data_IF_971686575918
#
_entry.id   IF_971686575918
#
_cell.length_a   1.000
_cell.length_b   1.000
_cell.length_c   1.000
_cell.angle_alpha   90.00
_cell.angle_beta   90.00
_cell.angle_gamma   90.00
#
_symmetry.space_group_name_H-M   'P 1'
#
loop_
_entity.id
_entity.type
_entity.pdbx_description
1 polymer ?
#
# COMPACT_ATOMS: atom_id res chain seq x y z
N UNK A 1 29.23 5.98 0.29
CA UNK A 1 29.09 4.60 1.32
C UNK A 1 28.62 4.02 0.47
N UNK A 2 28.90 3.07 0.20
CA UNK A 2 28.41 1.44 -0.56
C UNK A 2 27.59 1.08 0.68
N UNK A 3 26.20 1.62 0.87
CA UNK A 3 25.30 0.63 1.95
C UNK A 3 24.85 -0.47 1.01
N UNK A 4 25.00 -1.60 1.36
CA UNK A 4 24.45 -2.88 1.22
C UNK A 4 23.07 -2.64 1.47
N UNK A 5 22.51 -3.80 1.04
CA UNK A 5 20.58 -3.64 1.38
C UNK A 5 20.77 -4.08 2.04
N UNK A 6 19.68 -3.33 3.52
CA UNK A 6 19.76 -4.21 4.70
C UNK A 6 18.06 -5.35 4.28
N UNK A 7 17.97 -6.34 5.30
CA UNK A 7 16.96 -6.93 5.65
C UNK A 7 16.10 -7.26 6.90
N UNK A 8 14.77 -6.69 7.22
CA UNK A 8 14.31 -6.67 8.26
C UNK A 8 12.94 -8.19 8.33
N UNK A 9 12.90 -8.62 9.21
CA UNK A 9 11.80 -9.30 9.72
C UNK A 9 10.21 -8.22 9.53
N UNK A 10 9.36 -8.46 8.77
CA UNK A 10 8.21 -7.73 8.90
C UNK A 10 7.03 -7.89 9.89
N UNK A 11 7.86 -7.70 11.02
CA UNK A 11 6.80 -8.29 12.71
C UNK A 11 6.76 -9.68 12.92
N UNK A 12 5.51 -9.85 13.42
CA UNK A 12 5.35 -11.58 13.25
C UNK A 12 4.90 -11.91 12.09
N UNK A 13 4.90 -11.93 10.92
CA UNK A 13 4.67 -12.72 9.45
C UNK A 13 5.78 -13.42 9.51
N UNK A 14 6.84 -13.60 9.90
CA UNK A 14 7.89 -14.45 9.58
C UNK A 14 8.31 -14.37 8.66
N UNK A 15 7.78 -13.17 7.53
CA UNK A 15 8.50 -13.05 6.20
C UNK A 15 9.81 -12.14 6.29
N UNK A 16 10.68 -12.33 5.71
CA UNK A 16 11.94 -10.95 5.60
C UNK A 16 11.50 -10.14 4.20
N UNK A 17 12.27 -9.05 4.52
CA UNK A 17 11.89 -7.99 3.23
C UNK A 17 13.03 -6.61 3.39
N UNK A 18 13.38 -6.54 2.26
CA UNK A 18 14.44 -5.06 2.27
C UNK A 18 13.74 -4.21 3.15
N UNK A 19 14.83 -3.14 4.14
CA UNK A 19 14.48 -2.29 4.89
C UNK A 19 13.91 -1.10 3.47
N UNK A 20 14.08 -0.64 2.44
CA UNK A 20 13.21 0.03 1.34
C UNK A 20 12.74 -1.39 0.31
N UNK A 21 11.37 -0.29 0.12
CA UNK A 21 10.73 -1.10 -0.92
C UNK A 21 9.88 -0.30 -1.93
N UNK A 22 9.59 -0.96 -3.08
CA UNK A 22 9.47 -0.03 -4.08
C UNK A 22 7.50 0.14 -4.06
N UNK A 23 6.90 1.13 -3.72
CA UNK A 23 5.41 1.47 -3.85
C UNK A 23 5.23 1.84 -5.44
N UNK A 24 3.99 1.23 -6.12
CA UNK A 24 3.78 1.44 -7.60
C UNK A 24 2.56 2.25 -8.08
N UNK A 25 2.28 3.25 -6.85
CA UNK A 25 1.41 4.03 -7.03
C UNK A 25 1.05 4.95 -8.33
N UNK A 26 2.36 5.18 -8.83
CA UNK A 26 2.74 6.18 -9.65
C UNK A 26 2.24 4.94 -11.79
N UNK A 27 2.48 3.35 -11.08
CA UNK A 27 2.50 2.60 -12.65
C UNK A 27 0.74 2.31 -12.18
N UNK A 28 0.20 2.87 -11.87
CA UNK A 28 -1.28 3.19 -12.45
C UNK A 28 -1.37 3.62 -13.37
N UNK A 29 -0.99 4.93 -13.58
CA UNK A 29 -0.36 5.65 -15.14
C UNK A 29 -1.74 6.84 -14.75
N UNK A 30 -2.50 6.74 -13.72
CA UNK A 30 -3.74 7.06 -13.69
C UNK A 30 -3.46 8.70 -12.24
N UNK A 31 -2.92 8.58 -11.79
CA UNK A 31 -2.65 9.72 -10.58
C UNK A 31 -1.37 10.87 -10.31
N UNK A 32 -0.16 10.18 -11.09
CA UNK A 32 0.42 10.81 -10.71
C UNK A 32 1.43 11.15 -12.03
N UNK A 33 0.44 11.87 -13.12
CA UNK A 33 0.47 12.12 -15.16
C UNK A 33 0.78 10.45 -15.42
N UNK A 34 0.86 10.74 -17.06
CA UNK A 34 1.14 9.93 -18.20
C UNK A 34 2.38 9.39 -17.67
N UNK A 35 2.38 7.70 -17.67
CA UNK A 35 3.85 7.25 -16.87
C UNK A 35 3.17 5.98 -18.06
N UNK A 36 5.00 5.76 -18.83
CA UNK A 36 5.14 4.51 -19.65
C UNK A 36 5.37 3.30 -18.78
N UNK A 37 4.70 2.08 -19.81
CA UNK A 37 4.80 0.65 -18.93
C UNK A 37 6.51 0.26 -19.01
N UNK A 38 7.08 0.38 -20.51
CA UNK A 38 8.36 0.18 -20.34
C UNK A 38 9.27 0.59 -19.53
N UNK A 39 8.75 2.60 -18.24
CA UNK A 39 9.79 2.75 -17.99
C UNK A 39 9.60 2.43 -16.42
N UNK A 40 8.34 1.69 -16.17
CA UNK A 40 7.99 0.86 -14.84
C UNK A 40 8.90 0.03 -14.80
N UNK A 41 8.52 -1.08 -15.80
CA UNK A 41 9.23 -2.70 -15.71
C UNK A 41 10.74 -2.27 -15.50
N UNK A 42 11.82 -1.43 -16.04
CA UNK A 42 12.90 -0.82 -16.00
C UNK A 42 13.12 -0.15 -14.69
N UNK A 43 12.28 0.14 -13.93
CA UNK A 43 12.41 0.48 -12.65
C UNK A 43 12.30 -0.41 -11.75
N UNK A 44 11.44 -1.51 -11.74
CA UNK A 44 11.06 -2.83 -11.10
C UNK A 44 12.56 -3.55 -11.15
N UNK A 45 12.81 -3.48 -12.38
CA UNK A 45 14.28 -4.38 -12.33
C UNK A 45 15.55 -4.10 -11.89
N UNK A 46 15.23 -2.93 -11.98
CA UNK A 46 16.59 -1.78 -11.30
C UNK A 46 16.33 -1.68 -10.00
N UNK A 47 15.32 -1.99 -9.33
CA UNK A 47 14.99 -1.88 -8.12
C UNK A 47 15.59 -3.10 -7.27
N UNK A 48 15.29 -4.32 -8.12
CA UNK A 48 15.43 -5.80 -7.74
C UNK A 48 16.95 -5.88 -7.97
N UNK A 49 17.77 -5.38 -8.66
CA UNK A 49 19.20 -5.78 -9.07
C UNK A 49 19.69 -5.26 -7.98
N UNK A 50 19.43 -4.05 -7.39
CA UNK A 50 19.57 -3.55 -6.27
C UNK A 50 18.82 -4.04 -4.87
N UNK A 51 18.52 -4.90 -4.98
CA UNK A 51 17.95 -5.63 -3.58
C UNK A 51 16.99 -5.65 -3.08
N UNK A 52 15.76 -4.83 -3.60
CA UNK A 52 15.43 -4.58 -3.58
C UNK A 52 14.07 -5.61 -3.65
N UNK A 53 13.31 -6.14 -2.24
CA UNK A 53 12.38 -7.60 -2.28
C UNK A 53 11.47 -7.10 -2.43
N UNK A 54 10.64 -6.16 -1.71
CA UNK A 54 9.18 -5.81 -1.50
C UNK A 54 8.81 -4.39 -2.19
N UNK A 55 7.76 -5.20 -2.79
CA UNK A 55 6.72 -4.42 -4.07
C UNK A 55 5.90 -4.61 -3.01
N UNK A 56 4.96 -3.29 -3.02
CA UNK A 56 3.64 -2.59 -2.61
C UNK A 56 2.73 -2.12 -4.00
N UNK A 57 1.68 -2.21 -4.30
CA UNK A 57 0.28 -2.03 -5.62
C UNK A 57 -0.84 -1.97 -4.74
N UNK A 58 -2.04 -1.76 -5.38
CA UNK A 58 -3.46 -1.89 -5.13
C UNK A 58 -3.87 -2.34 -6.44
N UNK A 59 -5.62 -2.73 -5.46
CA UNK A 59 -6.13 -3.20 -7.03
C UNK A 59 -6.78 -1.95 -7.49
N UNK A 60 -6.96 -0.67 -7.11
CA UNK A 60 -7.19 0.79 -7.51
C UNK A 60 -6.41 1.58 -8.51
N UNK A 61 -4.47 1.14 -8.49
CA UNK A 61 -3.94 1.78 -8.94
C UNK A 61 -3.61 1.66 -10.63
N UNK A 62 -4.36 2.57 -11.17
CA UNK A 62 -4.50 2.20 -13.02
C UNK A 62 -6.20 1.03 -12.91
N UNK A 63 -7.11 1.28 -12.09
CA UNK A 63 -8.23 -0.19 -12.08
C UNK A 63 -7.08 -1.02 -12.20
N UNK A 64 -6.16 -1.50 -11.65
CA UNK A 64 -5.66 -2.79 -11.47
C UNK A 64 -4.19 -2.49 -12.52
N UNK A 65 -4.03 -2.13 -13.32
CA UNK A 65 -2.81 -1.99 -14.43
C UNK A 65 -1.55 -1.91 -13.69
N UNK A 66 -1.53 -1.56 -12.94
CA UNK A 66 0.42 -1.42 -11.74
C UNK A 66 0.24 -3.05 -11.61
N UNK A 67 -1.09 -3.81 -10.92
CA UNK A 67 -1.03 -5.03 -10.43
C UNK A 67 -0.74 -5.76 -11.61
N UNK A 68 -0.91 -5.58 -13.04
CA UNK A 68 -0.72 -6.44 -14.19
C UNK A 68 0.93 -5.92 -14.48
N UNK A 69 1.17 -5.00 -14.25
CA UNK A 69 2.90 -4.81 -14.71
C UNK A 69 3.66 -5.07 -14.01
N UNK A 70 3.21 -5.38 -12.35
CA UNK A 70 4.10 -6.55 -11.62
C UNK A 70 3.71 -7.84 -11.95
N UNK A 71 2.91 -8.21 -12.43
CA UNK A 71 2.53 -9.90 -12.80
C UNK A 71 3.61 -9.81 -13.75
N UNK A 72 3.99 -8.91 -15.35
CA UNK A 72 4.88 -8.91 -15.92
C UNK A 72 6.29 -8.81 -15.65
N UNK A 73 6.19 -8.23 -14.64
CA UNK A 73 8.01 -8.10 -13.93
C UNK A 73 8.36 -9.37 -13.22
N UNK A 74 7.13 -9.95 -12.65
CA UNK A 74 7.25 -11.75 -11.95
C UNK A 74 7.93 -12.74 -12.03
N UNK A 75 7.52 -12.77 -14.05
CA UNK A 75 7.23 -13.68 -15.24
C UNK A 75 8.60 -14.95 -14.62
N UNK A 76 8.56 -16.14 -14.11
CA UNK A 76 9.69 -16.50 -14.28
C UNK A 76 10.44 -16.62 -12.76
N UNK A 77 10.55 -15.72 -12.11
CA UNK A 77 10.88 -15.38 -11.18
C UNK A 77 10.10 -14.70 -9.83
N UNK A 78 8.90 -15.71 -9.62
CA UNK A 78 8.19 -14.73 -8.70
C UNK A 78 8.79 -14.84 -7.14
N UNK A 79 9.37 -15.54 -6.83
CA UNK A 79 10.47 -16.37 -5.46
C UNK A 79 11.04 -15.15 -5.32
N UNK A 80 11.53 -14.03 -6.19
CA UNK A 80 12.37 -13.39 -5.73
C UNK A 80 11.69 -11.74 -5.15
N UNK A 81 10.51 -12.24 -5.30
CA UNK A 81 9.40 -10.83 -4.99
C UNK A 81 8.83 -10.69 -3.59
N UNK A 82 8.59 -9.80 -2.59
CA UNK A 82 7.63 -10.49 -1.57
C UNK A 82 6.32 -8.98 -2.03
N UNK A 83 5.28 -9.81 -2.24
CA UNK A 83 4.13 -8.86 -3.15
C UNK A 83 3.25 -8.45 -2.07
N UNK A 84 3.27 -7.23 -1.35
CA UNK A 84 1.91 -6.74 -0.64
C UNK A 84 0.84 -6.16 -1.76
N UNK A 85 -0.44 -6.34 -1.84
CA UNK A 85 -1.39 -5.58 -2.73
C UNK A 85 -2.43 -5.27 -1.77
N UNK A 86 -3.44 -4.32 -2.16
CA UNK A 86 -4.62 -3.81 -1.31
C UNK A 86 -5.69 -4.05 -2.51
N UNK A 87 -7.08 -4.50 -0.98
CA UNK A 87 -8.39 -4.34 -1.74
C UNK A 87 -9.36 -3.47 -1.10
N UNK A 88 -10.34 -3.01 -1.55
CA UNK A 88 -11.85 -2.50 -1.10
C UNK A 88 -12.08 -1.15 -1.58
N UNK A 89 -11.30 -0.44 -2.36
CA UNK A 89 -11.59 0.88 -2.58
C UNK A 89 -12.34 0.72 -4.48
N UNK A 90 -11.79 -0.52 -4.97
CA UNK A 90 -12.38 -0.92 -5.98
C UNK A 90 -13.89 -0.95 -6.37
N UNK A 91 -14.78 -0.34 -7.22
CA UNK A 91 -15.74 -0.09 -7.04
C UNK A 91 -16.63 0.29 -5.72
N UNK A 92 -16.25 0.83 -4.75
CA UNK A 92 -16.91 1.00 -3.59
C UNK A 92 -17.65 2.05 -3.53
N UNK A 93 -19.20 2.33 -2.69
CA UNK A 93 -20.44 2.79 -2.96
C UNK A 93 -20.15 4.01 -1.84
N UNK A 94 -20.36 5.11 -2.13
CA UNK A 94 -19.78 6.19 -1.63
C UNK A 94 -20.94 6.75 -1.10
N UNK A 95 -22.17 6.48 -1.29
CA UNK A 95 -23.22 6.90 -0.27
C UNK A 95 -23.63 6.49 0.70
N UNK A 96 -23.24 4.85 0.69
CA UNK A 96 -23.59 3.82 2.01
C UNK A 96 -22.31 3.74 2.46
N UNK A 97 -20.64 4.63 2.36
CA UNK A 97 -19.88 4.63 3.20
C UNK A 97 -19.54 2.88 3.10
N UNK A 98 -19.62 2.16 2.10
CA UNK A 98 -19.30 0.65 2.18
C UNK A 98 -18.48 0.45 1.23
N UNK A 99 -18.23 -1.08 1.11
CA UNK A 99 -16.94 -1.76 0.30
C UNK A 99 -18.05 -2.81 -0.66
N UNK A 100 -18.03 -2.70 -1.90
CA UNK A 100 -18.32 -3.57 -2.77
C UNK A 100 -18.77 -5.26 -2.43
N UNK A 101 -17.61 -5.70 -1.46
CA UNK A 101 -17.28 -6.75 -0.72
C UNK A 101 -18.16 -7.57 0.08
N UNK A 102 -19.49 -7.39 0.12
CA UNK A 102 -20.23 -7.10 0.90
C UNK A 102 -20.50 -8.53 1.99
N UNK A 103 -20.24 -9.73 1.12
CA UNK A 103 -20.47 -10.96 1.52
C UNK A 103 -18.38 -11.72 1.50
N UNK A 104 -18.23 -12.51 2.68
CA UNK A 104 -16.53 -13.59 1.87
C UNK A 104 -16.70 -13.54 0.79
N UNK A 105 -17.52 -14.72 0.31
CA UNK A 105 -17.28 -15.28 -1.05
C UNK A 105 -16.95 -14.15 -2.27
N UNK A 106 -17.88 -12.81 -1.84
CA UNK A 106 -17.21 -11.82 -2.88
C UNK A 106 -16.20 -11.24 -2.84
N UNK A 107 -15.35 -10.77 -1.43
CA UNK A 107 -14.13 -10.63 -0.99
C UNK A 107 -13.27 -11.48 -1.41
N UNK A 108 -13.36 -12.85 -1.28
CA UNK A 108 -12.37 -13.41 -1.91
C UNK A 108 -12.81 -13.79 -3.32
N UNK A 109 -13.60 -13.40 -4.08
CA UNK A 109 -13.60 -13.62 -5.40
C UNK A 109 -12.56 -11.96 -5.93
N UNK A 110 -12.85 -10.85 -4.95
CA UNK A 110 -11.96 -9.97 -5.45
C UNK A 110 -10.61 -10.49 -5.12
N UNK A 111 -10.24 -11.01 -4.19
CA UNK A 111 -8.60 -11.47 -4.33
C UNK A 111 -8.10 -12.24 -5.17
N UNK A 112 -9.07 -13.03 -5.52
CA UNK A 112 -8.99 -14.07 -7.14
C UNK A 112 -8.43 -13.05 -8.11
N UNK A 113 -9.51 -12.26 -7.90
CA UNK A 113 -8.72 -10.93 -9.26
C UNK A 113 -7.79 -10.54 -8.96
N UNK A 114 -7.02 -9.75 -7.97
CA UNK A 114 -5.73 -9.42 -7.83
C UNK A 114 -4.60 -10.94 -8.05
N UNK A 115 -4.89 -11.94 -7.48
CA UNK A 115 -3.97 -12.86 -8.28
C UNK A 115 -4.21 -13.25 -9.59
N UNK A 116 -4.71 -13.11 -10.23
CA UNK A 116 -4.89 -13.40 -11.90
C UNK A 116 -4.32 -12.10 -12.45
N UNK A 117 -4.40 -10.44 -11.70
CA UNK A 117 -3.59 -9.26 -12.50
C UNK A 117 -2.29 -9.56 -12.60
N UNK A 118 -2.08 -9.60 -10.54
CA UNK A 118 -0.36 -10.25 -10.62
C UNK A 118 0.40 -11.56 -11.13
N UNK A 119 -0.69 -12.67 -12.19
CA UNK A 119 -0.43 -13.64 -12.50
C UNK A 119 0.38 -14.65 -11.70
N UNK A 120 -0.16 -15.10 -10.51
CA UNK A 120 0.39 -15.67 -9.31
C UNK A 120 -0.78 -16.46 -8.39
N UNK A 121 -0.65 -17.19 -7.74
CA UNK A 121 -1.19 -18.31 -7.39
C UNK A 121 -1.67 -17.67 -5.50
N UNK A 122 0.14 -17.17 -5.40
CA UNK A 122 0.05 -16.61 -3.70
C UNK A 122 0.39 -15.43 -3.43
N UNK A 123 -0.15 -14.22 -2.84
CA UNK A 123 0.41 -13.08 -1.94
C UNK A 123 1.24 -13.05 -0.86
N UNK A 124 2.29 -12.51 -0.61
CA UNK A 124 2.83 -12.34 0.64
C UNK A 124 2.13 -11.61 1.29
N UNK A 125 1.37 -10.05 1.46
CA UNK A 125 0.54 -9.00 2.27
C UNK A 125 -0.26 -8.82 1.67
N UNK A 126 -1.53 -9.23 1.67
CA UNK A 126 -2.93 -8.41 1.47
C UNK A 126 -3.75 -7.68 2.50
N UNK A 127 -3.66 -6.33 2.29
CA UNK A 127 -4.32 -5.35 2.75
C UNK A 127 -5.95 -4.66 2.54
N UNK A 128 -6.64 -4.27 4.05
CA UNK A 128 -7.43 -3.66 3.75
C UNK A 128 -7.03 -2.53 3.24
N UNK A 129 -7.87 -1.47 2.08
CA UNK A 129 -7.59 -0.32 1.67
C UNK A 129 -7.88 0.58 2.24
N UNK A 130 -9.43 0.19 2.94
CA UNK A 130 -10.14 1.06 3.31
C UNK A 130 -9.45 1.60 4.47
N UNK A 131 -9.57 2.99 5.34
CA UNK A 131 -8.79 3.57 6.11
C UNK A 131 -9.78 3.75 7.21
N UNK A 132 -11.14 4.11 6.86
CA UNK A 132 -11.83 3.88 8.04
C UNK A 132 -12.57 2.58 8.73
N UNK A 133 -13.78 2.63 9.33
CA UNK A 133 -14.28 1.42 10.17
C UNK A 133 -15.74 1.72 9.12
N UNK A 134 -15.87 0.94 8.20
CA UNK A 134 -16.52 0.77 7.03
C UNK A 134 -17.71 -0.76 7.90
N UNK A 135 -18.39 -0.70 7.31
CA UNK A 135 -19.61 -2.00 7.77
C UNK A 135 -19.48 -3.07 7.30
N UNK A 136 -18.18 -3.39 6.47
CA UNK A 136 -18.29 -4.83 5.99
C UNK A 136 -16.66 -5.52 6.81
N UNK A 137 -16.17 -4.69 7.76
CA UNK A 137 -14.62 -4.78 8.25
C UNK A 137 -14.91 -6.90 8.52
N UNK A 138 -15.63 -6.71 9.23
CA UNK A 138 -15.99 -8.63 9.89
C UNK A 138 -15.77 -9.21 8.35
N UNK A 139 -16.29 -9.16 7.52
CA UNK A 139 -16.18 -9.54 5.94
C UNK A 139 -14.90 -9.86 5.70
N UNK A 140 -13.95 -8.61 5.44
CA UNK A 140 -12.63 -8.51 5.26
C UNK A 140 -11.98 -9.48 6.45
N UNK A 141 -12.16 -9.27 7.76
CA UNK A 141 -11.44 -10.18 8.77
C UNK A 141 -11.68 -12.00 8.32
N UNK A 142 -12.35 -11.81 8.26
CA UNK A 142 -13.24 -13.63 7.97
C UNK A 142 -12.59 -13.89 6.54
N UNK A 143 -12.65 -13.02 5.70
CA UNK A 143 -12.23 -13.30 4.09
C UNK A 143 -10.80 -13.86 3.94
N UNK A 144 -9.90 -12.65 4.70
CA UNK A 144 -8.44 -12.31 4.98
C UNK A 144 -7.89 -13.96 6.05
N UNK A 145 -8.63 -14.27 6.83
CA UNK A 145 -8.53 -15.82 7.48
C UNK A 145 -8.32 -17.09 6.54
N UNK A 146 -9.76 -17.14 5.62
CA UNK A 146 -10.08 -17.95 5.22
C UNK A 146 -9.04 -18.33 3.62
N UNK A 147 -8.67 -17.12 3.57
CA UNK A 147 -7.50 -17.14 2.27
C UNK A 147 -6.32 -17.17 2.74
N UNK A 148 -6.00 -17.36 4.00
CA UNK A 148 -4.40 -17.51 5.00
C UNK A 148 -4.83 -18.76 4.82
N UNK A 149 -5.89 -19.51 5.74
CA UNK A 149 -6.03 -21.22 5.66
C UNK A 149 -5.58 -21.72 4.17
N UNK A 150 -6.02 -21.20 2.94
CA UNK A 150 -6.15 -21.45 1.62
C UNK A 150 -5.00 -21.68 0.94
N UNK A 151 -3.65 -20.72 1.62
CA UNK A 151 -1.85 -20.65 1.37
C UNK A 151 -2.45 -19.27 0.32
N UNK A 152 -3.21 -18.81 -0.16
CA UNK A 152 -3.43 -17.38 -1.28
C UNK A 152 -3.14 -16.46 -0.70
N UNK A 153 -2.95 -16.53 0.68
CA UNK A 153 -2.25 -15.05 1.25
C UNK A 153 -1.09 -15.30 2.18
N UNK A 154 0.06 -14.98 2.86
CA UNK A 154 0.93 -15.48 3.18
C UNK A 154 0.57 -14.59 4.76
N UNK A 155 0.40 -13.04 4.41
CA UNK A 155 -0.17 -12.45 5.75
C UNK A 155 -0.95 -11.26 5.40
N UNK A 156 -1.88 -10.95 6.48
CA UNK A 156 -2.87 -9.94 6.16
C UNK A 156 -2.48 -8.62 6.94
N UNK A 157 -3.20 -7.34 6.57
CA UNK A 157 -3.23 -6.31 7.38
C UNK A 157 -4.51 -5.21 6.28
N UNK A 158 -3.92 -4.04 7.56
CA UNK A 158 -5.01 -2.64 6.72
C UNK A 158 -4.07 -1.69 7.00
N UNK A 159 -4.26 -0.36 6.04
CA UNK A 159 -3.78 0.61 5.35
C UNK A 159 -5.06 1.53 6.01
N UNK A 160 -4.52 2.45 7.12
CA UNK A 160 -4.82 3.23 7.81
C UNK A 160 -3.88 4.50 8.80
N UNK A 161 -4.94 5.50 8.97
CA UNK A 161 -3.87 6.42 10.01
C UNK A 161 -4.91 6.73 11.49
N UNK A 162 -6.11 5.62 11.11
CA UNK A 162 -6.88 5.99 12.26
C UNK A 162 -6.67 4.42 13.55
N UNK A 163 -6.26 5.27 14.71
CA UNK A 163 -5.96 4.34 15.63
C UNK A 163 -7.09 3.11 16.08
N UNK A 164 -8.36 4.08 16.44
CA UNK A 164 -9.52 2.83 16.96
C UNK A 164 -10.11 2.29 15.69
N UNK A 165 -9.85 2.16 14.63
CA UNK A 165 -10.10 1.40 13.54
C UNK A 165 -9.08 0.30 13.57
N UNK A 166 -7.54 0.80 13.61
CA UNK A 166 -6.81 -0.26 13.79
C UNK A 166 -7.11 -1.44 14.67
N UNK A 167 -6.96 -0.56 16.48
CA UNK A 167 -8.19 -1.75 17.08
C UNK A 167 -8.94 -2.76 16.88
N UNK A 168 -9.88 -1.75 16.09
CA UNK A 168 -10.94 -2.88 15.71
C UNK A 168 -10.46 -3.67 14.69
N UNK A 169 -9.88 -3.53 14.00
CA UNK A 169 -9.30 -4.24 13.19
C UNK A 169 -8.17 -5.58 13.27
N UNK A 170 -8.09 -4.95 14.56
CA UNK A 170 -6.71 -6.17 15.16
C UNK A 170 -7.43 -6.71 16.32
N UNK A 171 -8.65 -6.93 16.53
CA UNK A 171 -9.39 -7.17 18.20
C UNK A 171 -9.61 -8.43 18.28
N UNK A 172 -9.22 -9.01 17.11
CA UNK A 172 -8.79 -11.16 17.16
C UNK A 172 -7.08 -11.70 17.81
N UNK A 173 -6.56 -10.37 17.14
CA UNK A 173 -4.97 -10.18 17.39
C UNK A 173 -4.34 -10.86 16.52
N UNK A 174 -4.69 -11.22 15.33
CA UNK A 174 -4.61 -11.89 14.20
C UNK A 174 -4.08 -11.10 12.74
N UNK A 175 -3.98 -9.87 12.76
CA UNK A 175 -3.94 -8.65 11.84
C UNK A 175 -2.25 -8.93 12.06
N UNK A 176 -1.46 -9.08 11.17
CA UNK A 176 -0.04 -9.20 10.60
C UNK A 176 1.31 -7.54 10.60
N UNK A 177 -0.07 -7.23 9.70
CA UNK A 177 0.82 -5.58 9.07
C UNK A 177 -0.03 -4.50 9.40
N UNK A 178 0.30 -3.20 9.73
CA UNK A 178 -0.18 -2.17 9.09
C UNK A 178 0.41 -1.16 8.33
N UNK A 179 0.03 -0.17 7.31
CA UNK A 179 0.69 0.50 6.65
C UNK A 179 -0.33 1.79 7.31
N UNK A 180 0.71 2.93 7.40
CA UNK A 180 0.49 4.09 7.38
C UNK A 180 1.10 5.56 6.95
N UNK A 181 0.74 6.22 7.12
CA UNK A 181 1.18 7.54 6.49
C UNK A 181 2.01 8.25 7.78
N UNK A 182 3.00 8.27 7.39
CA UNK A 182 4.82 9.19 8.30
C UNK A 182 5.69 9.49 7.74
N UNK A 183 6.12 10.64 7.78
CA UNK A 183 6.93 10.98 7.76
C UNK A 183 7.70 12.53 8.76
N UNK A 184 9.06 12.67 8.32
CA UNK A 184 9.51 14.40 9.86
C UNK A 184 8.39 15.02 9.72
N UNK A 185 7.41 15.60 8.43
CA UNK A 185 5.93 16.08 8.64
C UNK A 185 4.87 15.89 9.46
N UNK A 186 4.54 14.28 9.10
CA UNK A 186 3.78 13.72 9.80
C UNK A 186 4.13 12.58 10.59
N UNK A 187 4.30 13.03 11.98
CA UNK A 187 4.75 12.23 12.94
C UNK A 187 3.67 11.63 14.02
N UNK A 188 1.95 11.85 13.45
CA UNK A 188 0.79 11.54 14.69
C UNK A 188 1.24 10.16 15.17
N UNK A 189 2.08 9.38 14.47
CA UNK A 189 1.50 7.74 14.86
C UNK A 189 2.88 7.35 15.99
N UNK A 190 3.20 8.30 16.34
CA UNK A 190 4.52 8.00 17.52
C UNK A 190 4.08 8.04 18.45
N UNK A 191 2.98 8.85 18.49
CA UNK A 191 2.10 8.95 20.44
C UNK A 191 1.68 7.47 20.98
N UNK A 192 0.43 7.55 19.67
CA UNK A 192 -0.41 5.74 20.13
C UNK A 192 -0.32 4.65 19.05
N UNK A 193 0.04 4.67 18.08
CA UNK A 193 0.21 3.79 16.82
C UNK A 193 1.30 3.13 16.45
N UNK A 194 2.29 3.68 16.48
CA UNK A 194 3.27 3.25 16.32
C UNK A 194 3.75 2.26 17.76
N UNK A 195 3.75 2.31 19.07
CA UNK A 195 4.02 1.53 20.43
C UNK A 195 2.79 1.06 20.24
N UNK A 196 1.48 0.65 20.12
CA UNK A 196 0.83 -0.49 19.89
C UNK A 196 1.28 -1.46 18.98
N UNK A 197 1.59 -1.00 17.86
CA UNK A 197 2.27 -1.69 16.50
C UNK A 197 3.35 -2.57 16.94
N UNK A 198 4.07 -1.93 17.76
CA UNK A 198 5.52 -2.65 18.35
C UNK A 198 5.03 -3.71 19.86
N UNK A 199 4.11 -3.54 20.37
CA UNK A 199 3.15 -4.11 21.57
C UNK A 199 2.41 -5.49 21.07
N UNK A 200 2.13 -4.99 19.82
CA UNK A 200 1.27 -6.20 18.89
C UNK A 200 1.92 -6.95 18.42
N UNK A 201 3.36 -6.95 17.91
CA UNK A 201 4.33 -7.71 16.74
C UNK A 201 3.74 -6.88 15.33
N UNK A 202 3.04 -6.18 15.47
CA UNK A 202 2.75 -5.65 13.73
C UNK A 202 3.94 -5.21 13.13
N UNK A 203 3.86 -5.71 11.39
CA UNK A 203 4.85 -5.33 10.91
C UNK A 203 4.38 -3.91 10.15
N UNK A 204 5.09 -2.83 10.50
CA UNK A 204 4.78 -1.16 9.94
C UNK A 204 5.47 -1.47 8.85
N UNK A 205 4.55 -1.15 7.56
CA UNK A 205 4.74 -0.03 6.22
C UNK A 205 4.65 1.17 6.52
N UNK A 206 6.01 1.74 5.69
CA UNK A 206 5.30 3.38 5.76
C UNK A 206 5.24 3.58 4.45
N UNK A 207 3.61 4.60 4.18
CA UNK A 207 4.00 5.48 2.96
C UNK A 207 4.42 6.68 3.59
N UNK A 208 4.36 7.96 2.30
CA UNK A 208 4.76 9.07 2.44
C UNK A 208 5.64 9.40 2.85
N UNK A 209 6.87 8.43 2.92
CA UNK A 209 8.16 8.65 3.81
C UNK A 209 8.67 10.36 3.61
N UNK A 210 8.37 10.79 1.98
CA UNK A 210 9.38 11.55 1.32
C UNK A 210 8.29 12.80 0.95
N UNK A 211 6.74 12.62 2.07
CA UNK A 211 5.80 13.80 1.62
C UNK A 211 5.51 14.06 0.17
N UNK A 212 4.84 12.74 -0.74
CA UNK A 212 5.10 13.49 -1.99
C UNK A 212 5.97 13.67 -2.61
N UNK A 213 7.06 14.12 -2.57
CA UNK A 213 7.77 14.76 -3.23
C UNK A 213 8.55 16.42 -2.25
N UNK A 214 7.57 16.86 -1.24
CA UNK A 214 8.06 17.61 -0.68
C UNK A 214 9.91 17.68 0.46
N UNK A 215 9.65 16.52 0.33
CA UNK A 215 10.94 16.29 1.61
C UNK A 215 12.22 15.93 0.37
N UNK A 216 12.16 16.07 -0.08
CA UNK A 216 13.36 15.51 -1.66
C UNK A 216 13.82 16.77 -1.76
N UNK A 217 13.67 18.05 -1.58
CA UNK A 217 14.14 19.44 -1.69
C UNK A 217 14.36 19.62 -2.70
N UNK A 218 13.13 19.58 -3.96
CA UNK A 218 13.49 19.68 -5.14
C UNK A 218 11.61 20.64 -5.22
N UNK A 219 11.21 21.26 -4.42
CA UNK A 219 9.89 22.32 -4.74
C UNK A 219 10.26 23.44 -4.06
N UNK A 220 9.28 24.38 -4.84
CA UNK A 220 9.14 26.30 -4.31
C UNK A 220 7.78 26.54 -4.51
N UNK A 221 7.57 27.29 -3.90
CA UNK A 221 6.34 28.05 -3.53
C UNK A 221 5.70 28.26 -5.49
N UNK A 222 6.32 28.62 -6.45
CA UNK A 222 6.47 28.52 -7.92
C UNK A 222 6.08 27.27 -8.42
N UNK A 223 6.80 26.18 -7.75
CA UNK A 223 6.40 24.83 -8.38
C UNK A 223 4.69 24.45 -8.98
N UNK A 224 4.81 23.45 -10.20
CA UNK A 224 3.14 23.58 -10.65
C UNK A 224 3.33 22.06 -11.54
N UNK A 225 2.41 21.65 -11.21
CA UNK A 225 2.01 20.45 -11.79
C UNK A 225 1.45 20.00 -12.73
N UNK A 226 1.60 19.02 -13.51
CA UNK A 226 1.27 18.78 -14.95
C UNK A 226 0.06 18.44 -14.70
N UNK A 227 -0.71 18.04 -16.16
CA UNK A 227 -1.84 17.43 -16.13
C UNK A 227 -1.87 16.13 -16.19
N UNK A 228 -3.06 15.68 -15.47
CA UNK A 228 -3.03 14.12 -14.71
C UNK A 228 -2.34 13.32 -13.35
N UNK A 229 -1.44 14.88 -13.01
CA UNK A 229 -0.90 14.59 -11.42
C UNK A 229 -2.33 15.37 -10.35
N UNK A 230 -2.37 14.58 -9.26
CA UNK A 230 -3.43 14.67 -8.33
C UNK A 230 -2.57 15.91 -7.34
N UNK A 231 -1.32 16.21 -7.30
CA UNK A 231 -0.53 17.07 -6.64
C UNK A 231 -1.05 18.48 -7.04
N UNK A 232 -1.71 18.63 -8.45
CA UNK A 232 -2.68 20.40 -8.80
C UNK A 232 -3.41 20.47 -7.77
N UNK A 233 -4.05 20.09 -7.08
CA UNK A 233 -4.86 19.74 -5.63
C UNK A 233 -4.14 20.93 -4.99
N UNK A 234 -2.91 20.83 -4.49
CA UNK A 234 -2.23 21.49 -3.49
C UNK A 234 -2.23 22.63 -3.72
N UNK A 235 -2.88 23.14 -5.05
CA UNK A 235 -2.81 24.84 -5.76
C UNK A 235 -4.43 24.93 -5.53
N UNK A 236 -5.27 24.32 -6.16
CA UNK A 236 -6.44 24.49 -6.57
C UNK A 236 -7.33 24.28 -5.76
N UNK A 237 -7.33 23.74 -4.33
CA UNK A 237 -7.67 23.93 -2.96
C UNK A 237 -6.69 24.65 -2.06
N UNK A 238 -7.48 26.23 -1.53
CA UNK A 238 -6.83 26.68 -0.41
C UNK A 238 -6.20 26.07 0.45
N UNK A 239 -6.74 25.33 1.28
CA UNK A 239 -6.36 24.66 2.27
C UNK A 239 -5.36 23.83 2.16
N UNK A 240 -5.14 23.00 1.23
CA UNK A 240 -3.91 22.26 0.94
C UNK A 240 -2.97 23.42 0.02
N UNK A 241 -3.33 24.74 -0.51
CA UNK A 241 -2.15 25.22 -0.33
C UNK A 241 -1.60 25.94 0.50
N UNK A 242 -2.11 26.06 1.67
CA UNK A 242 -1.62 26.44 2.95
C UNK A 242 -0.37 25.35 3.73
N UNK A 243 -1.11 24.61 3.41
CA UNK A 243 -0.19 23.19 3.97
C UNK A 243 0.93 23.12 2.95
N UNK A 244 0.57 23.14 2.07
CA UNK A 244 1.95 22.93 0.75
C UNK A 244 2.95 24.01 1.12
N UNK A 245 2.64 25.48 1.59
CA UNK A 245 3.18 26.32 1.52
C UNK A 245 4.25 26.50 2.99
N UNK A 246 3.54 25.80 3.56
CA UNK A 246 4.07 25.05 5.61
C UNK A 246 5.30 24.06 5.53
N UNK A 247 4.92 23.35 4.54
CA UNK A 247 5.59 22.18 4.41
C UNK A 247 6.84 21.97 3.96
N UNK A 248 6.85 23.12 2.87
CA UNK A 248 8.41 23.80 1.92
C UNK A 248 9.47 24.09 2.48
#
# INVERSE_FOLDING_TARGET
MNGTMRYRPLGKTGITVSEIGMGLWAAGGDAWGKTEDQEVLRAIDYALDHGVTFFDTADVYGNGHSEELLGKAMAGRRDKFIVATKIGWRNFDGEKGQSAYTTVEAFIAGVESNLKRLNTDYIDVMQSHIDFRDPTMEVFLEGFQRLKQAGKIRAYGVSTSNFEYLKAFNHDGKTNTLQIDYSILNRTSEKDILPYCQKQGLGVIIRGAIAMGILAGKFTADTRFGEGDFRRRWHENPEEYQVFLKDL
#
